data_IF_540066879512
#
_entry.id   IF_540066879512
#
_cell.length_a   1.000
_cell.length_b   1.000
_cell.length_c   1.000
_cell.angle_alpha   90.00
_cell.angle_beta   90.00
_cell.angle_gamma   90.00
#
_symmetry.space_group_name_H-M   'P 1'
#
loop_
_entity.id
_entity.type
_entity.pdbx_description
1 polymer ?
#
# COMPACT_ATOMS: atom_id res chain seq x y z
N UNK A 1 -8.15 31.04 11.82
CA UNK A 1 -7.39 30.40 11.65
C UNK A 1 -6.49 29.18 12.15
N UNK A 2 -7.36 27.83 11.75
CA UNK A 2 -6.63 27.23 12.70
C UNK A 2 -5.38 26.46 11.97
N UNK A 3 -4.18 27.07 13.09
CA UNK A 3 -3.13 26.05 12.80
C UNK A 3 -3.39 24.31 13.31
N UNK A 4 -3.44 23.46 12.07
CA UNK A 4 -3.50 22.18 12.10
C UNK A 4 -1.80 21.68 12.41
N UNK A 5 -1.87 21.43 13.60
CA UNK A 5 -0.43 21.15 13.99
C UNK A 5 0.12 19.83 13.14
N UNK A 6 0.50 19.61 12.64
CA UNK A 6 1.64 19.16 11.61
C UNK A 6 2.25 18.30 12.70
N UNK A 7 2.04 16.78 13.00
CA UNK A 7 3.24 16.23 14.16
C UNK A 7 3.70 16.44 13.30
N UNK A 8 5.43 16.10 13.43
CA UNK A 8 6.76 15.91 13.42
C UNK A 8 6.75 15.07 12.70
N UNK A 9 7.37 14.39 11.52
CA UNK A 9 7.40 12.81 11.47
C UNK A 9 8.78 12.60 11.88
N UNK A 10 8.82 11.60 12.13
CA UNK A 10 9.96 10.99 12.87
C UNK A 10 11.22 11.40 12.07
N UNK A 11 12.72 11.64 12.82
CA UNK A 11 13.66 11.87 12.20
C UNK A 11 14.01 10.67 11.05
N UNK A 12 14.55 10.88 9.82
CA UNK A 12 14.61 9.89 8.54
C UNK A 12 15.82 9.61 8.68
N UNK A 13 16.65 9.38 10.10
CA UNK A 13 17.62 8.23 10.18
C UNK A 13 17.08 6.89 11.17
N UNK A 14 15.65 6.96 11.34
CA UNK A 14 14.87 5.76 12.28
C UNK A 14 13.84 5.32 10.77
N UNK A 15 14.57 5.90 9.62
CA UNK A 15 13.37 5.41 8.54
C UNK A 15 14.81 4.34 8.14
N UNK A 16 15.95 5.34 7.61
CA UNK A 16 16.75 4.56 7.02
C UNK A 16 17.60 3.10 7.66
N UNK A 17 16.86 3.31 8.95
CA UNK A 17 17.65 1.89 9.86
C UNK A 17 16.70 1.00 9.39
N UNK A 18 15.31 1.39 9.29
CA UNK A 18 13.91 0.41 9.22
C UNK A 18 14.19 -0.02 7.40
N UNK A 19 14.55 0.47 6.39
CA UNK A 19 14.60 0.15 4.71
C UNK A 19 14.77 -1.10 4.58
N UNK A 20 15.84 -2.10 5.26
CA UNK A 20 15.99 -2.91 4.82
C UNK A 20 14.85 -4.36 4.61
N UNK A 21 14.25 -3.88 6.51
CA UNK A 21 13.49 -4.55 6.79
C UNK A 21 12.36 -4.43 6.35
N UNK A 22 12.18 -3.05 5.76
CA UNK A 22 10.62 -2.92 5.30
C UNK A 22 10.54 -2.91 3.87
N UNK A 23 11.66 -3.36 3.29
CA UNK A 23 12.14 -3.46 2.04
C UNK A 23 11.69 -5.56 1.76
N UNK A 24 12.51 -6.18 2.81
CA UNK A 24 12.24 -7.42 2.67
C UNK A 24 10.76 -7.77 2.81
N UNK A 25 10.30 -7.08 4.20
CA UNK A 25 8.37 -7.26 3.86
C UNK A 25 7.57 -7.49 2.69
N UNK A 26 7.76 -6.05 1.80
CA UNK A 26 6.96 -5.93 0.74
C UNK A 26 7.66 -7.00 -0.43
N UNK A 27 8.89 -7.38 -0.30
CA UNK A 27 9.34 -8.36 -1.47
C UNK A 27 8.25 -9.57 -1.26
N UNK A 28 8.31 -10.28 0.14
CA UNK A 28 7.31 -11.50 0.80
C UNK A 28 6.04 -11.10 0.43
N UNK A 29 5.94 -9.99 0.52
CA UNK A 29 4.20 -9.86 0.27
C UNK A 29 3.82 -9.36 -1.12
N UNK A 30 5.24 -8.97 -2.15
CA UNK A 30 4.74 -9.14 -3.29
C UNK A 30 4.75 -10.56 -4.09
N UNK A 31 5.73 -11.30 -3.75
CA UNK A 31 5.89 -12.90 -4.23
C UNK A 31 4.51 -13.50 -3.86
N UNK A 32 4.14 -13.43 -2.61
CA UNK A 32 2.66 -14.21 -2.06
C UNK A 32 1.29 -13.90 -3.04
N UNK A 33 1.49 -12.44 -3.44
CA UNK A 33 0.58 -11.78 -4.42
C UNK A 33 0.30 -12.34 -5.93
N UNK A 34 1.52 -12.09 -6.40
CA UNK A 34 2.14 -13.10 -7.88
C UNK A 34 1.59 -14.89 -7.40
N UNK A 35 1.59 -14.94 -6.53
CA UNK A 35 1.72 -16.95 -6.47
C UNK A 35 0.05 -17.04 -6.15
N UNK A 36 -0.78 -16.01 -5.42
CA UNK A 36 -2.07 -15.79 -5.60
C UNK A 36 -2.55 -15.82 -6.88
N UNK A 37 -2.26 -14.56 -7.66
CA UNK A 37 -3.17 -14.49 -8.60
C UNK A 37 -2.74 -15.57 -9.63
N UNK A 38 -1.51 -16.37 -9.61
CA UNK A 38 -1.40 -17.39 -10.64
C UNK A 38 -2.16 -18.63 -10.54
N UNK A 39 -2.09 -19.11 -8.80
CA UNK A 39 -3.07 -19.74 -8.39
C UNK A 39 -4.83 -19.63 -8.67
N UNK A 40 -5.28 -18.40 -9.16
CA UNK A 40 -6.61 -17.80 -9.26
C UNK A 40 -6.45 -17.94 -10.87
N UNK A 41 -5.77 -17.62 -11.10
CA UNK A 41 -5.69 -17.86 -13.16
C UNK A 41 -6.11 -19.13 -13.74
N UNK A 42 -5.92 -20.01 -12.78
CA UNK A 42 -5.66 -21.55 -12.93
C UNK A 42 -7.30 -22.61 -12.67
N UNK A 43 -8.27 -21.13 -11.68
CA UNK A 43 -9.35 -22.31 -11.06
C UNK A 43 -10.31 -22.08 -12.31
N UNK A 44 -10.91 -23.53 -12.54
CA UNK A 44 -11.86 -24.36 -13.66
C UNK A 44 -12.97 -23.49 -12.88
N UNK A 45 -13.61 -23.28 -14.21
CA UNK A 45 -14.76 -22.52 -14.36
C UNK A 45 -15.56 -22.87 -13.40
N UNK A 46 -15.84 -23.10 -12.21
CA UNK A 46 -17.30 -23.46 -11.45
C UNK A 46 -18.04 -22.72 -11.63
N UNK A 47 -19.24 -22.73 -10.67
CA UNK A 47 -20.37 -22.42 -10.46
C UNK A 47 -19.97 -20.97 -10.70
N UNK A 48 -21.35 -19.96 -11.06
CA UNK A 48 -21.28 -18.56 -11.34
C UNK A 48 -20.86 -17.60 -9.90
N UNK A 49 -21.25 -18.21 -9.14
CA UNK A 49 -20.93 -17.90 -7.34
C UNK A 49 -19.49 -17.37 -7.48
N UNK A 50 -19.14 -19.12 -7.18
CA UNK A 50 -17.13 -18.72 -6.85
C UNK A 50 -16.68 -18.50 -8.23
N UNK A 51 -16.99 -18.27 -9.43
CA UNK A 51 -16.41 -16.97 -10.34
C UNK A 51 -16.26 -15.70 -9.95
N UNK A 52 -17.33 -14.90 -9.23
CA UNK A 52 -17.38 -13.64 -8.86
C UNK A 52 -16.77 -13.62 -7.80
N UNK A 53 -16.66 -14.77 -6.56
CA UNK A 53 -15.90 -14.49 -5.95
C UNK A 53 -14.38 -14.22 -6.16
N UNK A 54 -13.85 -15.88 -6.93
CA UNK A 54 -12.61 -15.59 -7.69
C UNK A 54 -12.18 -14.18 -8.06
N UNK A 55 -12.87 -13.54 -8.73
CA UNK A 55 -12.64 -12.16 -9.55
C UNK A 55 -12.51 -11.06 -8.46
N UNK A 56 -12.84 -10.97 -7.27
CA UNK A 56 -12.88 -10.09 -6.34
C UNK A 56 -12.04 -9.91 -5.44
N UNK A 57 -11.85 -11.67 -5.71
CA UNK A 57 -10.35 -11.78 -5.13
C UNK A 57 -8.72 -11.50 -5.89
N UNK A 58 -9.00 -11.82 -6.67
CA UNK A 58 -7.76 -11.50 -7.79
C UNK A 58 -7.92 -9.97 -8.16
N UNK A 59 -8.74 -9.07 -8.09
CA UNK A 59 -8.76 -7.65 -8.01
C UNK A 59 -8.26 -7.15 -6.90
N UNK A 60 -9.00 -7.56 -5.74
CA UNK A 60 -8.00 -7.13 -4.45
C UNK A 60 -6.62 -7.57 -4.12
N UNK A 61 -6.19 -8.77 -4.71
CA UNK A 61 -4.94 -9.18 -4.96
C UNK A 61 -3.82 -8.42 -5.88
N UNK A 62 -4.65 -7.80 -6.93
CA UNK A 62 -4.01 -7.00 -8.22
C UNK A 62 -3.81 -5.54 -7.82
N UNK A 63 -5.25 -4.51 -7.02
CA UNK A 63 -4.71 -3.81 -6.11
C UNK A 63 -3.55 -3.40 -5.15
N UNK A 64 -2.99 -4.78 -4.29
CA UNK A 64 -2.35 -4.61 -3.16
C UNK A 64 -0.94 -4.77 -3.83
N UNK A 65 -0.62 -5.51 -5.16
CA UNK A 65 0.22 -5.90 -5.60
C UNK A 65 0.89 -4.48 -6.28
N UNK A 66 -0.12 -3.73 -7.09
CA UNK A 66 0.33 -2.62 -7.18
C UNK A 66 0.97 -1.25 -6.51
N UNK A 67 0.18 -1.48 -5.27
CA UNK A 67 0.24 -0.68 -4.26
C UNK A 67 2.31 -0.80 -3.54
N UNK A 68 2.43 -2.20 -3.41
CA UNK A 68 3.92 -2.80 -3.06
C UNK A 68 4.90 -2.33 -4.43
N UNK A 69 4.40 -2.46 -5.72
CA UNK A 69 5.42 -2.36 -6.47
C UNK A 69 5.88 -1.46 -6.64
N UNK A 70 4.92 0.21 -6.24
CA UNK A 70 5.10 1.63 -6.00
C UNK A 70 5.87 1.52 -5.15
N UNK A 71 5.74 1.15 -3.84
CA UNK A 71 6.33 1.10 -2.48
C UNK A 71 8.18 1.09 -2.65
N UNK A 72 8.26 -0.56 -3.71
CA UNK A 72 9.31 -0.46 -3.53
C UNK A 72 10.45 0.38 -4.88
N UNK A 73 9.65 0.47 -6.00
CA UNK A 73 10.06 1.50 -6.99
C UNK A 73 10.62 2.90 -6.65
N UNK A 74 9.26 3.05 -5.24
CA UNK A 74 9.55 4.33 -4.29
C UNK A 74 11.04 4.14 -3.34
N UNK A 75 11.68 3.11 -2.76
CA UNK A 75 13.16 2.80 -2.47
C UNK A 75 13.57 3.20 -3.18
N UNK A 76 13.68 2.69 -4.23
CA UNK A 76 14.73 2.60 -5.96
C UNK A 76 15.54 3.94 -6.04
N UNK A 77 13.60 4.70 -6.28
CA UNK A 77 14.47 5.83 -6.26
C UNK A 77 14.81 6.93 -4.95
N UNK A 78 15.10 6.48 -4.09
CA UNK A 78 15.05 7.27 -2.86
C UNK A 78 13.76 8.64 -2.35
N UNK A 79 12.57 8.03 -3.13
CA UNK A 79 11.51 8.34 -2.67
C UNK A 79 10.56 7.95 -1.64
N UNK A 80 10.51 6.54 -0.76
CA UNK A 80 10.17 6.14 -0.10
C UNK A 80 9.51 7.36 1.46
N UNK A 81 9.01 7.07 2.03
CA UNK A 81 8.64 7.85 2.95
C UNK A 81 7.91 9.48 2.67
N UNK A 82 7.53 10.06 1.57
CA UNK A 82 6.95 11.08 1.20
C UNK A 82 5.62 10.77 0.74
N UNK A 83 4.41 11.54 0.96
CA UNK A 83 3.13 11.78 1.11
C UNK A 83 2.97 11.90 -0.98
N UNK A 84 2.26 10.93 -1.45
CA UNK A 84 2.14 11.50 -3.08
C UNK A 84 1.67 12.87 -3.48
N UNK A 85 0.68 13.18 -2.48
CA UNK A 85 -0.68 14.56 -2.55
C UNK A 85 0.54 15.52 -1.86
N UNK A 86 0.95 15.69 -1.04
CA UNK A 86 1.28 16.65 -0.48
C UNK A 86 3.28 17.06 0.01
N UNK A 87 3.66 15.86 -0.46
CA UNK A 87 5.39 15.24 -0.56
C UNK A 87 6.03 15.51 1.40
N UNK A 88 5.06 15.58 2.31
CA UNK A 88 5.41 15.97 3.55
C UNK A 88 5.69 14.42 3.69
N UNK A 89 6.68 14.45 4.78
CA UNK A 89 7.43 13.19 5.17
C UNK A 89 5.84 12.15 5.69
N UNK A 90 6.22 10.99 5.55
CA UNK A 90 5.16 9.96 6.07
C UNK A 90 5.54 9.24 7.43
N UNK A 91 4.93 9.21 8.89
CA UNK A 91 5.41 9.14 9.88
C UNK A 91 5.95 7.23 9.72
N UNK A 92 7.62 7.44 10.47
CA UNK A 92 7.83 5.92 10.33
C UNK A 92 7.07 4.54 10.80
N UNK A 93 6.15 5.39 12.03
CA UNK A 93 5.19 4.50 12.70
C UNK A 93 3.79 3.43 11.73
N UNK A 94 3.84 4.77 10.76
CA UNK A 94 2.83 4.32 9.87
C UNK A 94 3.16 3.77 8.45
N UNK A 95 4.68 3.65 8.40
CA UNK A 95 5.52 3.11 7.14
C UNK A 95 5.42 1.54 7.97
N UNK A 96 5.77 1.72 9.32
CA UNK A 96 5.76 0.19 10.32
C UNK A 96 4.61 -0.57 9.56
N UNK A 97 3.61 -0.05 10.16
CA UNK A 97 2.05 -0.65 10.09
C UNK A 97 1.77 -1.25 8.94
N UNK A 98 2.34 0.52 7.92
CA UNK A 98 1.88 -0.39 6.79
C UNK A 98 2.63 0.62 5.34
N UNK A 99 3.83 -0.56 5.08
CA UNK A 99 4.61 -0.10 4.57
C UNK A 99 4.59 0.11 2.77
N UNK A 100 3.69 -0.11 2.48
CA UNK A 100 2.65 0.06 0.86
C UNK A 100 1.76 1.90 1.27
N UNK A 101 1.99 2.31 1.97
CA UNK A 101 1.13 3.33 1.96
C UNK A 101 1.92 4.44 1.72
N UNK A 102 0.67 5.46 0.56
CA UNK A 102 1.59 6.55 -0.26
C UNK A 102 1.45 7.80 0.53
N UNK A 103 0.60 8.04 1.10
CA UNK A 103 0.17 9.32 1.72
C UNK A 103 0.15 9.44 3.33
N UNK A 104 -0.03 10.29 3.54
CA UNK A 104 0.65 10.88 5.12
C UNK A 104 -0.96 10.54 5.62
N UNK A 105 -0.94 10.42 7.37
CA UNK A 105 -2.32 10.41 8.22
C UNK A 105 -3.47 11.47 7.94
N UNK A 106 -2.78 12.56 7.85
CA UNK A 106 -3.99 13.32 6.61
C UNK A 106 -4.98 12.79 5.76
N UNK A 107 -3.79 12.74 4.49
CA UNK A 107 -4.44 12.78 2.96
C UNK A 107 -5.24 11.16 3.25
N UNK A 108 -4.89 10.27 3.72
CA UNK A 108 -5.42 8.90 4.04
C UNK A 108 -6.75 8.79 4.26
N UNK A 109 -6.92 9.62 5.38
CA UNK A 109 -8.78 9.92 5.54
C UNK A 109 -9.51 10.38 4.55
N UNK A 110 -8.65 11.03 3.37
CA UNK A 110 -9.87 11.85 2.07
C UNK A 110 -9.73 10.26 0.97
N UNK A 111 -8.75 9.71 0.74
CA UNK A 111 -8.61 8.37 0.14
C UNK A 111 -9.64 7.67 0.53
N UNK A 112 -10.15 7.34 2.40
CA UNK A 112 -11.00 6.44 2.01
C UNK A 112 -12.22 6.50 1.86
N UNK A 113 -12.44 7.90 2.48
CA UNK A 113 -13.69 8.48 2.28
C UNK A 113 -14.35 8.78 0.29
N UNK A 114 -13.47 8.73 -0.71
CA UNK A 114 -13.12 8.47 -2.20
C UNK A 114 -13.48 6.79 -2.17
N UNK A 115 -12.78 6.03 -2.31
CA UNK A 115 -12.98 4.70 -2.07
C UNK A 115 -14.54 3.93 -1.36
N UNK A 116 -14.65 4.66 -0.61
CA UNK A 116 -16.34 4.64 0.48
C UNK A 116 -17.11 5.18 -0.87
N UNK A 117 -17.11 6.26 -1.50
CA UNK A 117 -18.11 6.58 -2.28
C UNK A 117 -18.21 6.16 -3.53
N UNK A 118 -16.68 4.97 -4.05
CA UNK A 118 -16.89 4.89 -5.75
C UNK A 118 -17.20 3.60 -4.97
N UNK A 119 -17.59 2.96 -4.28
CA UNK A 119 -18.72 1.62 -4.90
C UNK A 119 -20.14 1.76 -4.82
N UNK A 120 -20.36 0.88 -5.86
CA UNK A 120 -21.93 0.82 -6.13
C UNK A 120 -22.84 0.48 -5.50
#
# INVERSE_FOLDING_TARGET
MTAGLVLPAAPRDDLTTLLPVLRRRLEEERAFRLDQLAELDVTDPGDAARREVAELVAAGAAIALEDIEIALLRMDIGSYGRCHTCHAEISVRLLEAIPQTRSCGAHWRTEEEALAGSRP
#
